data_IF_041534391199
#
_entry.id   IF_041534391199
#
_cell.length_a   1.000
_cell.length_b   1.000
_cell.length_c   1.000
_cell.angle_alpha   90.00
_cell.angle_beta   90.00
_cell.angle_gamma   90.00
#
_symmetry.space_group_name_H-M   'P 1'
#
loop_
_entity.id
_entity.type
_entity.pdbx_description
1 polymer ?
#
# COMPACT_ATOMS: atom_id res chain seq x y z
N UNK A 1 -0.70 7.25 -7.50
CA UNK A 1 -0.04 7.93 -8.01
C UNK A 1 0.17 9.13 -6.98
N UNK A 2 1.22 10.16 -7.14
CA UNK A 2 0.93 11.39 -6.35
C UNK A 2 2.16 12.02 -6.45
N UNK A 3 2.01 13.45 -6.03
CA UNK A 3 2.85 14.35 -6.51
C UNK A 3 3.42 15.15 -5.24
N UNK A 4 4.96 15.75 -5.26
CA UNK A 4 5.11 16.04 -4.48
C UNK A 4 5.61 17.85 -4.77
N UNK A 5 6.02 18.38 -3.56
CA UNK A 5 5.93 19.81 -3.28
C UNK A 5 6.70 20.62 -4.63
N UNK A 6 7.27 20.18 -5.22
CA UNK A 6 8.70 20.67 -6.39
C UNK A 6 7.65 20.21 -7.74
N UNK A 7 6.47 19.75 -8.21
CA UNK A 7 5.52 19.34 -8.73
C UNK A 7 6.42 18.40 -9.47
N UNK A 8 6.60 17.32 -8.85
CA UNK A 8 7.37 15.64 -9.47
C UNK A 8 5.89 15.09 -9.20
N UNK A 9 5.34 14.43 -10.66
CA UNK A 9 4.65 13.43 -10.50
C UNK A 9 5.48 12.15 -10.33
N UNK A 10 5.14 11.29 -8.96
CA UNK A 10 5.27 9.84 -9.64
C UNK A 10 3.53 9.00 -9.61
N UNK A 11 4.08 8.26 -10.60
CA UNK A 11 3.18 6.94 -11.02
C UNK A 11 3.78 5.65 -10.95
N UNK A 12 3.14 5.09 -10.18
CA UNK A 12 4.00 3.56 -9.94
C UNK A 12 3.16 2.68 -10.84
N UNK A 13 3.34 1.21 -11.18
CA UNK A 13 2.66 -0.16 -11.66
C UNK A 13 3.67 -1.11 -11.22
N UNK A 14 2.73 -2.42 -11.38
CA UNK A 14 3.01 -3.42 -11.20
C UNK A 14 3.71 -4.15 -12.18
N UNK A 15 4.36 -4.86 -12.03
CA UNK A 15 4.98 -6.42 -13.15
C UNK A 15 4.59 -7.38 -12.48
N UNK A 16 3.69 -8.41 -12.76
CA UNK A 16 3.78 -9.56 -12.11
C UNK A 16 3.61 -10.50 -13.50
N UNK A 17 4.32 -11.56 -13.71
CA UNK A 17 4.57 -12.62 -14.41
C UNK A 17 3.56 -13.11 -14.90
N UNK A 18 3.13 -13.16 -16.07
CA UNK A 18 2.04 -14.05 -16.58
C UNK A 18 0.72 -12.94 -16.64
N UNK A 19 0.42 -12.01 -15.98
CA UNK A 19 -0.27 -11.45 -15.84
C UNK A 19 -0.09 -9.84 -16.22
N UNK A 20 1.09 -9.43 -16.57
CA UNK A 20 1.41 -8.47 -17.57
C UNK A 20 2.93 -8.84 -18.14
N UNK A 21 3.19 -7.40 -18.68
CA UNK A 21 4.49 -7.31 -19.35
C UNK A 21 4.98 -5.92 -19.60
N UNK A 22 4.65 -5.18 -18.19
CA UNK A 22 5.04 -4.19 -17.55
C UNK A 22 6.26 -3.71 -17.78
N UNK A 23 7.30 -4.53 -16.89
CA UNK A 23 8.67 -4.60 -17.19
C UNK A 23 9.74 -4.61 -18.17
N UNK A 24 9.13 -5.26 -19.16
CA UNK A 24 9.28 -5.78 -20.61
C UNK A 24 9.30 -4.45 -21.56
N UNK A 25 7.80 -4.43 -21.60
CA UNK A 25 7.51 -3.54 -22.43
C UNK A 25 7.84 -2.05 -22.44
N UNK A 26 8.24 -1.33 -20.87
CA UNK A 26 9.62 -0.37 -20.49
C UNK A 26 10.75 -0.43 -21.06
N UNK A 27 11.79 -1.80 -21.22
CA UNK A 27 12.48 -1.82 -21.50
C UNK A 27 12.74 -1.83 -23.08
N UNK A 28 11.46 -2.71 -23.65
CA UNK A 28 11.76 -1.84 -24.97
C UNK A 28 11.62 -1.04 -25.38
N UNK A 29 10.38 0.03 -24.97
CA UNK A 29 9.71 1.19 -25.07
C UNK A 29 11.33 2.23 -24.91
N UNK A 30 11.57 2.05 -23.86
CA UNK A 30 12.72 3.36 -23.40
C UNK A 30 14.24 3.11 -23.97
N UNK A 31 14.49 1.72 -24.02
CA UNK A 31 15.93 0.74 -24.07
C UNK A 31 16.56 1.11 -22.69
N UNK A 32 16.08 0.90 -21.79
CA UNK A 32 16.15 0.88 -20.02
C UNK A 32 16.03 -0.73 -20.01
N UNK A 33 17.33 -1.60 -19.83
CA UNK A 33 17.35 -2.90 -19.72
C UNK A 33 17.02 -2.49 -17.90
N UNK A 34 15.77 -3.58 -17.56
CA UNK A 34 14.85 -4.44 -16.12
C UNK A 34 15.70 -5.48 -16.03
N UNK A 35 16.66 -6.14 -14.86
CA UNK A 35 17.17 -7.10 -14.58
C UNK A 35 16.04 -8.02 -13.72
N UNK A 36 15.12 -7.16 -12.85
CA UNK A 36 13.72 -7.36 -12.07
C UNK A 36 12.62 -8.24 -12.73
N UNK A 37 12.13 -9.43 -11.97
CA UNK A 37 11.21 -10.02 -12.98
C UNK A 37 9.74 -9.56 -12.12
N UNK A 38 10.18 -9.20 -10.97
CA UNK A 38 8.55 -8.49 -10.11
C UNK A 38 9.02 -7.69 -9.10
N UNK A 39 8.23 -6.80 -9.05
CA UNK A 39 7.87 -5.78 -7.93
C UNK A 39 7.25 -4.87 -9.01
N UNK A 40 7.39 -3.17 -8.72
CA UNK A 40 6.85 -1.86 -9.34
C UNK A 40 8.08 -0.96 -9.74
N UNK A 41 7.78 -0.18 -10.50
CA UNK A 41 7.89 0.65 -11.38
C UNK A 41 7.62 2.17 -11.22
N UNK A 42 8.38 2.66 -10.86
CA UNK A 42 7.86 3.66 -10.34
C UNK A 42 8.63 4.92 -11.12
N UNK A 43 7.61 5.65 -12.20
CA UNK A 43 8.45 6.73 -13.07
C UNK A 43 7.81 7.89 -12.47
N UNK A 44 8.85 9.00 -12.83
CA UNK A 44 8.69 10.39 -12.23
C UNK A 44 8.40 11.17 -13.40
N UNK A 45 7.85 11.94 -13.68
CA UNK A 45 7.48 13.15 -14.39
C UNK A 45 7.37 14.70 -14.03
N UNK A 46 8.11 15.32 -14.77
CA UNK A 46 7.53 16.94 -14.30
C UNK A 46 6.36 17.41 -14.78
N UNK A 47 5.47 17.88 -13.73
CA UNK A 47 3.98 18.11 -13.68
C UNK A 47 3.94 19.41 -14.97
N UNK A 48 4.74 20.29 -15.41
CA UNK A 48 5.11 21.48 -15.57
C UNK A 48 4.78 21.09 -17.66
N UNK A 49 5.44 20.03 -17.86
CA UNK A 49 5.72 19.97 -19.23
C UNK A 49 5.18 18.19 -19.70
N UNK A 50 5.26 17.44 -18.55
CA UNK A 50 5.01 16.37 -18.80
C UNK A 50 6.48 15.20 -19.16
N UNK A 51 7.52 15.81 -18.86
CA UNK A 51 8.15 15.43 -19.07
C UNK A 51 8.80 14.71 -18.69
N UNK A 52 9.42 13.37 -19.29
CA UNK A 52 9.86 11.98 -17.80
C UNK A 52 11.08 12.26 -17.48
N UNK A 53 11.46 12.23 -16.21
CA UNK A 53 12.62 12.35 -15.28
C UNK A 53 13.45 11.25 -15.50
N UNK A 54 12.94 10.09 -15.00
CA UNK A 54 13.36 8.73 -15.08
C UNK A 54 12.18 7.56 -14.63
N UNK A 55 13.02 6.37 -14.16
CA UNK A 55 11.89 5.27 -13.83
C UNK A 55 12.86 4.70 -12.47
N UNK A 56 12.53 4.51 -11.53
CA UNK A 56 12.98 3.58 -10.56
C UNK A 56 12.31 2.29 -10.37
N UNK A 57 13.26 1.11 -10.63
CA UNK A 57 12.79 -0.33 -10.59
C UNK A 57 12.66 -0.48 -9.49
N UNK A 58 12.00 -1.36 -8.33
CA UNK A 58 11.55 -1.60 -7.26
C UNK A 58 11.36 -3.41 -7.64
N UNK A 59 12.54 -4.31 -7.05
CA UNK A 59 12.72 -5.42 -7.25
C UNK A 59 12.11 -5.53 -5.86
N UNK A 60 10.67 -6.18 -5.53
CA UNK A 60 10.05 -7.11 -4.35
C UNK A 60 10.72 -8.54 -4.22
N UNK A 61 11.10 -9.30 -5.30
CA UNK A 61 11.20 -10.66 -5.77
C UNK A 61 10.18 -11.66 -5.00
N UNK A 62 8.95 -11.40 -4.88
CA UNK A 62 8.05 -11.86 -4.60
C UNK A 62 6.86 -11.20 -5.33
N UNK A 63 5.74 -12.34 -5.95
CA UNK A 63 4.26 -11.29 -6.75
C UNK A 63 3.70 -10.21 -5.74
N UNK A 64 3.82 -8.94 -6.57
CA UNK A 64 3.79 -7.81 -5.35
C UNK A 64 1.63 -6.94 -5.88
N UNK A 65 1.41 -6.48 -5.24
CA UNK A 65 0.11 -6.02 -5.04
C UNK A 65 0.75 -4.45 -4.56
N UNK A 66 0.27 -3.34 -6.09
CA UNK A 66 0.39 -1.77 -5.14
C UNK A 66 -0.49 -1.62 -5.17
N UNK A 67 -0.70 -0.53 -3.70
CA UNK A 67 -1.77 0.01 -3.62
C UNK A 67 -1.92 1.48 -3.17
N UNK A 68 -0.88 1.79 -3.20
CA UNK A 68 -0.43 3.26 -2.68
C UNK A 68 0.69 4.22 -3.31
N UNK A 69 0.95 4.75 -3.23
CA UNK A 69 1.94 5.75 -3.49
C UNK A 69 2.05 7.40 -3.22
N UNK A 70 2.72 7.77 -2.15
CA UNK A 70 2.86 9.09 -1.54
C UNK A 70 4.14 10.08 -2.08
N UNK A 71 3.52 11.09 -1.85
CA UNK A 71 4.95 12.30 -1.80
C UNK A 71 5.13 12.33 -0.56
N UNK A 72 6.53 12.47 -0.28
CA UNK A 72 7.19 12.74 1.17
C UNK A 72 8.26 13.81 1.10
N UNK A 73 8.25 14.51 2.24
CA UNK A 73 9.69 15.32 2.06
C UNK A 73 11.38 14.69 1.49
N UNK A 74 11.10 13.46 1.54
CA UNK A 74 12.52 12.69 1.11
C UNK A 74 12.50 12.18 -0.24
N UNK A 75 11.16 12.23 -0.87
CA UNK A 75 10.80 11.39 -2.38
C UNK A 75 9.51 10.88 -2.25
N UNK A 76 9.57 9.43 -2.52
CA UNK A 76 8.50 8.77 -2.35
C UNK A 76 7.95 7.59 -1.85
N UNK A 77 7.13 7.47 -0.99
CA UNK A 77 6.87 5.72 -0.42
C UNK A 77 6.15 5.30 -1.13
N UNK A 78 5.78 3.93 -1.51
CA UNK A 78 5.36 2.59 -2.02
C UNK A 78 4.48 1.43 -1.21
N UNK A 79 3.58 1.75 -1.04
CA UNK A 79 2.91 0.78 -0.44
C UNK A 79 1.77 -0.42 -0.97
N UNK A 80 1.76 -1.19 -0.73
CA UNK A 80 1.26 -2.79 -0.80
C UNK A 80 1.22 -4.04 0.20
N UNK A 81 1.16 -5.17 -0.88
CA UNK A 81 1.28 -6.44 -0.47
C UNK A 81 2.14 -7.42 -1.19
N UNK A 82 2.62 -7.89 -0.56
CA UNK A 82 3.18 -9.43 -1.38
C UNK A 82 3.40 -10.54 -0.96
N UNK A 83 3.17 -11.53 -1.75
CA UNK A 83 3.09 -12.89 -1.61
C UNK A 83 4.80 -13.80 -1.22
N UNK A 84 4.35 -13.32 0.43
CA UNK A 84 6.35 -13.66 0.90
C UNK A 84 6.07 -15.34 1.38
N UNK A 85 4.89 -16.26 1.58
CA UNK A 85 4.92 -17.74 1.45
C UNK A 85 3.33 -18.15 0.70
N UNK A 86 3.43 -18.83 0.14
CA UNK A 86 2.15 -19.31 -0.79
C UNK A 86 1.70 -21.26 0.76
N UNK A 87 0.70 -20.38 1.19
CA UNK A 87 -0.10 -21.05 2.22
C UNK A 87 -1.07 -22.08 1.54
N UNK A 88 -1.75 -22.67 2.29
CA UNK A 88 -2.94 -23.29 1.81
C UNK A 88 -4.00 -23.10 2.21
N UNK A 89 -4.24 -22.33 3.41
CA UNK A 89 -5.27 -21.23 3.66
C UNK A 89 -4.99 -19.57 2.80
N UNK A 90 -4.10 -19.70 2.09
CA UNK A 90 -4.52 -18.02 1.40
C UNK A 90 -3.53 -16.58 2.01
N UNK A 91 -3.49 -17.37 3.30
CA UNK A 91 -2.68 -15.83 4.28
C UNK A 91 -1.31 -15.17 4.38
N UNK A 92 -0.26 -15.84 3.10
CA UNK A 92 0.90 -15.60 3.32
C UNK A 92 1.37 -14.16 2.32
N UNK A 93 0.31 -13.64 2.47
CA UNK A 93 0.38 -12.35 2.12
C UNK A 93 0.86 -11.33 3.45
N UNK A 94 1.91 -10.75 2.76
CA UNK A 94 2.22 -9.30 3.96
C UNK A 94 2.53 -8.07 3.36
N UNK A 95 2.03 -6.87 4.07
CA UNK A 95 2.25 -6.07 3.20
C UNK A 95 3.60 -5.18 3.41
N UNK A 96 4.12 -4.28 2.44
CA UNK A 96 5.43 -3.69 2.23
C UNK A 96 5.16 -2.18 1.83
N UNK A 97 6.78 -1.88 2.09
CA UNK A 97 6.86 -0.47 1.85
C UNK A 97 7.99 -0.63 0.94
N UNK A 98 8.05 0.59 0.08
CA UNK A 98 9.48 0.74 -0.68
C UNK A 98 9.72 2.29 -1.00
N UNK A 99 10.91 2.68 -0.44
CA UNK A 99 11.17 4.09 -0.62
C UNK A 99 12.19 4.32 -1.85
N UNK A 100 11.70 5.77 -2.78
CA UNK A 100 12.36 6.20 -3.63
C UNK A 100 12.59 7.73 -3.58
N UNK A 101 13.86 7.94 -3.61
CA UNK A 101 14.46 9.34 -3.62
C UNK A 101 13.48 10.28 -4.41
N UNK A 102 13.64 11.53 -3.71
CA UNK A 102 13.27 12.91 -4.59
C UNK A 102 13.90 12.88 -6.16
N UNK A 103 15.07 12.31 -6.51
CA UNK A 103 16.07 12.36 -7.47
C UNK A 103 16.07 10.83 -8.34
N UNK A 104 15.05 9.86 -7.78
CA UNK A 104 14.79 8.68 -7.82
C UNK A 104 16.09 7.17 -7.44
N UNK A 105 17.10 7.73 -6.54
CA UNK A 105 17.66 6.63 -5.85
C UNK A 105 16.63 5.73 -5.06
N UNK A 106 16.92 4.62 -5.59
CA UNK A 106 16.53 3.32 -5.04
C UNK A 106 16.70 3.55 -3.43
N UNK A 107 15.90 3.64 -2.78
CA UNK A 107 16.13 3.18 -1.24
C UNK A 107 15.32 1.74 -0.54
N UNK A 108 14.74 1.99 0.88
CA UNK A 108 15.09 0.33 1.05
C UNK A 108 13.70 -0.07 0.89
N UNK A 109 13.44 -1.66 0.71
CA UNK A 109 12.34 -1.87 0.41
C UNK A 109 12.18 -2.66 1.59
N UNK A 110 10.90 -3.12 2.55
CA UNK A 110 10.92 -3.46 3.95
C UNK A 110 9.47 -4.17 3.61
N UNK A 111 9.01 -5.36 4.04
CA UNK A 111 7.99 -6.33 4.39
C UNK A 111 7.89 -6.21 5.81
N UNK A 112 6.81 -5.89 5.49
CA UNK A 112 5.49 -5.55 7.34
C UNK A 112 4.93 -6.33 7.53
N UNK A 113 5.21 -7.58 8.33
CA UNK A 113 4.29 -8.65 8.74
C UNK A 113 4.04 -8.30 10.37
N UNK A 114 2.19 -8.53 10.24
CA UNK A 114 1.90 -7.69 11.94
C UNK A 114 1.41 -9.30 12.10
N UNK A 115 0.23 -9.91 11.42
CA UNK A 115 -0.07 -10.80 11.63
C UNK A 115 -0.23 -12.12 10.19
N UNK A 116 -1.11 -11.97 9.36
CA UNK A 116 -1.44 -12.40 8.28
C UNK A 116 -2.27 -11.85 7.68
N UNK A 117 -1.79 -11.93 5.74
CA UNK A 117 -2.77 -11.51 4.76
C UNK A 117 -2.68 -9.98 4.91
N UNK A 118 -1.49 -9.18 5.39
CA UNK A 118 -1.52 -8.25 5.51
C UNK A 118 -1.28 -7.49 4.20
N UNK A 119 -2.16 -5.82 4.41
CA UNK A 119 -2.58 -4.96 3.35
C UNK A 119 -1.97 -3.63 3.35
N UNK A 120 -0.79 -2.68 3.18
CA UNK A 120 -1.22 -1.60 3.65
C UNK A 120 -1.50 -0.75 2.41
N UNK A 121 -2.51 0.49 2.47
CA UNK A 121 -3.45 1.28 1.36
C UNK A 121 -2.80 2.24 1.20
N UNK A 122 -2.44 2.93 2.90
CA UNK A 122 -2.08 4.26 2.37
C UNK A 122 -0.82 4.85 3.65
N UNK A 123 -0.01 5.52 3.64
CA UNK A 123 0.90 5.93 4.67
C UNK A 123 1.02 7.83 4.39
N UNK A 124 1.30 8.29 5.57
CA UNK A 124 1.42 9.33 6.16
C UNK A 124 3.28 9.60 6.78
N UNK A 125 3.83 10.40 6.19
CA UNK A 125 5.18 10.87 6.87
C UNK A 125 5.01 11.25 8.02
N UNK A 126 6.29 11.33 8.78
CA UNK A 126 6.06 11.84 10.05
C UNK A 126 7.32 12.53 9.87
N UNK A 127 6.96 14.55 10.36
CA UNK A 127 8.52 15.15 10.63
C UNK A 127 9.84 14.42 10.89
N UNK A 128 9.59 13.16 11.95
CA UNK A 128 11.04 12.27 12.42
C UNK A 128 11.26 11.55 11.42
N UNK A 129 10.52 11.81 10.16
CA UNK A 129 10.93 11.02 9.04
C UNK A 129 10.58 9.06 9.44
N UNK A 130 9.60 9.18 10.10
CA UNK A 130 8.55 8.00 10.44
C UNK A 130 7.67 8.03 9.61
N UNK A 131 7.15 6.37 9.35
CA UNK A 131 5.66 7.12 9.08
C UNK A 131 4.65 6.08 9.93
N UNK A 132 3.08 6.95 9.52
CA UNK A 132 2.23 6.15 9.61
C UNK A 132 1.22 5.47 8.74
N UNK A 133 1.39 4.15 8.86
CA UNK A 133 0.98 3.60 8.14
C UNK A 133 -1.04 2.96 8.05
N UNK A 134 -1.73 2.87 6.53
CA UNK A 134 -3.11 2.45 7.35
C UNK A 134 -3.49 1.10 6.35
N UNK A 135 -3.70 -0.23 6.83
CA UNK A 135 -4.28 -0.96 5.65
C UNK A 135 -6.10 -1.60 6.65
N UNK A 136 -5.67 -2.98 6.44
CA UNK A 136 -5.70 -4.21 6.74
C UNK A 136 -5.24 -5.04 7.10
N UNK A 137 -5.14 -6.57 8.18
CA UNK A 137 -4.78 -7.31 8.73
C UNK A 137 -5.79 -8.33 8.89
N UNK A 138 -5.34 -9.31 9.00
CA UNK A 138 -6.42 -11.08 9.23
C UNK A 138 -6.88 -10.97 7.49
N UNK A 139 -6.62 -10.44 6.78
CA UNK A 139 -6.94 -10.81 5.27
C UNK A 139 -6.96 -11.81 4.36
N UNK A 140 -8.09 -13.17 4.65
CA UNK A 140 -7.75 -14.01 4.08
C UNK A 140 -8.64 -13.97 2.65
N UNK A 141 -7.63 -14.37 1.58
CA UNK A 141 -8.05 -14.95 0.46
C UNK A 141 -8.22 -16.09 -0.06
N UNK A 142 -9.53 -16.61 -0.67
CA UNK A 142 -8.68 -18.01 -1.47
C UNK A 142 -7.46 -18.33 -2.14
N UNK A 143 -6.57 -19.19 -1.90
CA UNK A 143 -5.26 -19.38 -3.16
C UNK A 143 -5.43 -19.78 -4.09
N UNK A 144 -6.78 -20.09 -4.64
CA UNK A 144 -6.81 -20.12 -5.79
C UNK A 144 -8.08 -19.06 -6.60
N UNK A 145 -8.91 -18.03 -6.19
CA UNK A 145 -9.59 -17.38 -6.44
C UNK A 145 -9.97 -16.15 -5.63
N UNK A 146 -11.25 -15.56 -5.87
CA UNK A 146 -11.99 -14.12 -5.66
C UNK A 146 -12.65 -14.09 -4.15
N UNK A 147 -12.37 -14.95 -3.83
CA UNK A 147 -13.28 -15.46 -2.30
C UNK A 147 -12.33 -14.52 -1.37
N UNK A 148 -13.00 -13.24 -0.54
CA UNK A 148 -12.47 -12.78 0.26
C UNK A 148 -13.46 -12.84 1.69
N UNK A 149 -12.50 -13.03 2.69
CA UNK A 149 -13.12 -13.43 4.38
C UNK A 149 -13.86 -12.21 4.73
N UNK A 150 -14.78 -12.20 5.68
CA UNK A 150 -14.64 -10.81 6.15
C UNK A 150 -14.11 -10.18 7.61
N UNK A 151 -13.21 -11.61 7.95
CA UNK A 151 -12.48 -11.49 9.43
C UNK A 151 -11.56 -10.50 8.96
N UNK A 152 -10.70 -9.76 8.24
CA UNK A 152 -10.02 -8.81 8.45
C UNK A 152 -10.73 -7.75 9.42
N UNK A 153 -9.59 -7.39 10.25
CA UNK A 153 -9.31 -6.09 10.73
C UNK A 153 -8.53 -4.55 10.65
N UNK A 154 -8.96 -3.90 10.81
CA UNK A 154 -8.16 -2.32 10.50
C UNK A 154 -6.89 -2.50 10.69
N UNK A 155 -5.62 -2.26 10.26
CA UNK A 155 -4.37 -2.03 10.64
C UNK A 155 -3.84 -0.54 10.52
N UNK A 156 -3.57 -0.20 11.85
CA UNK A 156 -2.94 0.65 11.93
C UNK A 156 -1.57 0.69 12.61
N UNK A 157 -0.29 1.12 11.79
CA UNK A 157 1.15 0.64 12.15
C UNK A 157 2.13 1.95 12.31
N UNK A 158 2.99 2.17 12.81
CA UNK A 158 4.12 2.98 12.93
C UNK A 158 5.08 2.50 12.40
N UNK A 159 6.08 3.34 11.72
CA UNK A 159 7.24 2.82 10.83
C UNK A 159 8.14 3.22 11.31
N UNK A 160 9.61 2.43 10.73
CA UNK A 160 10.67 3.48 10.89
C UNK A 160 11.10 4.08 9.93
N UNK A 161 11.90 4.57 9.76
CA UNK A 161 12.45 5.56 8.43
C UNK A 161 13.28 4.94 7.53
N UNK A 162 13.36 3.47 7.37
CA UNK A 162 13.37 2.58 6.45
C UNK A 162 12.18 1.75 6.09
N UNK A 163 10.91 2.18 6.26
CA UNK A 163 9.84 1.66 6.12
C UNK A 163 9.26 0.57 6.71
N UNK A 164 10.51 -0.40 7.69
CA UNK A 164 10.21 -1.13 8.53
C UNK A 164 9.20 -0.88 9.73
N UNK A 165 8.59 -2.28 10.23
CA UNK A 165 7.58 -2.46 10.68
C UNK A 165 8.55 -1.93 12.66
N UNK A 166 7.76 -0.93 12.76
CA UNK A 166 8.06 -0.06 14.29
C UNK A 166 7.37 -0.65 15.45
N UNK A 167 6.11 -0.90 15.19
CA UNK A 167 4.82 -0.73 16.07
C UNK A 167 3.50 -0.80 15.31
N UNK A 168 2.52 -1.80 15.64
CA UNK A 168 1.29 -1.87 15.58
C UNK A 168 0.68 -1.04 16.58
N UNK A 169 0.55 -0.17 15.95
CA UNK A 169 -0.77 0.66 17.14
C UNK A 169 -2.22 0.42 17.43
N UNK A 170 -2.71 -0.52 16.67
CA UNK A 170 -3.96 -0.85 16.76
C UNK A 170 -4.79 -0.08 16.24
N UNK A 171 -6.25 -0.74 15.79
CA UNK A 171 -7.47 0.46 16.00
C UNK A 171 -8.80 -0.81 16.04
N UNK A 172 -9.72 -0.27 16.70
CA UNK A 172 -11.07 -0.73 17.20
C UNK A 172 -11.53 -0.73 15.42
N UNK A 173 -12.18 -2.00 15.10
CA UNK A 173 -12.47 -2.11 13.96
C UNK A 173 -14.31 -2.12 14.50
N UNK A 174 -14.97 -2.54 13.35
CA UNK A 174 -16.65 -3.04 13.49
C UNK A 174 -16.62 -4.39 13.24
N UNK A 175 -17.59 -4.77 13.10
CA UNK A 175 -18.66 -6.26 12.97
C UNK A 175 -17.66 -6.76 12.13
N UNK A 176 -17.64 -6.66 10.67
CA UNK A 176 -16.88 -7.24 9.68
C UNK A 176 -16.39 -6.34 8.67
N UNK A 177 -15.12 -7.58 8.01
CA UNK A 177 -14.43 -6.75 6.40
C UNK A 177 -13.91 -5.36 7.19
N UNK A 178 -12.90 -4.90 7.98
CA UNK A 178 -12.85 -3.73 8.39
C UNK A 178 -11.39 -3.44 7.71
N UNK A 179 -11.82 -2.19 7.10
CA UNK A 179 -10.38 -1.37 6.64
C UNK A 179 -10.15 0.00 6.98
N UNK A 180 -8.64 0.82 7.03
CA UNK A 180 -8.56 1.52 7.14
C UNK A 180 -7.57 2.57 6.15
N UNK A 181 -8.27 3.18 4.61
CA UNK A 181 -8.04 2.99 3.64
C UNK A 181 -7.30 4.67 2.73
N UNK A 182 -7.60 5.47 3.96
CA UNK A 182 -6.28 6.91 3.45
C UNK A 182 -6.39 7.64 5.24
N UNK A 183 -4.96 7.90 5.17
CA UNK A 183 -4.52 9.25 6.02
C UNK A 183 -4.31 10.19 5.76
N UNK A 184 -4.64 11.70 6.15
CA UNK A 184 -4.38 12.82 5.89
C UNK A 184 -4.18 13.84 7.45
N UNK A 185 -3.12 14.75 7.31
CA UNK A 185 -3.08 15.62 8.45
C UNK A 185 -4.35 16.64 7.91
N UNK A 186 -4.64 17.13 9.38
CA UNK A 186 -5.71 18.10 9.75
C UNK A 186 -6.11 19.17 10.79
N UNK A 187 -5.16 20.04 10.63
CA UNK A 187 -5.26 20.86 12.19
C UNK A 187 -4.50 20.38 13.33
N UNK A 188 -3.08 19.34 13.07
CA UNK A 188 -2.39 19.15 14.22
C UNK A 188 -2.89 17.75 14.37
N UNK A 189 -4.13 17.26 13.56
CA UNK A 189 -4.82 16.01 13.91
C UNK A 189 -4.75 15.01 13.03
N UNK A 190 -4.74 13.84 13.10
CA UNK A 190 -5.14 13.05 11.88
C UNK A 190 -6.24 12.61 11.26
N UNK A 191 -6.71 12.74 10.09
CA UNK A 191 -7.83 12.10 9.89
C UNK A 191 -8.10 10.94 8.99
N UNK A 192 -8.19 10.11 9.45
CA UNK A 192 -8.38 8.44 9.05
C UNK A 192 -10.21 8.18 8.34
N UNK A 193 -9.59 7.35 7.19
CA UNK A 193 -10.46 7.44 6.42
C UNK A 193 -10.62 6.04 6.33
N UNK A 194 -12.00 4.72 6.01
CA UNK A 194 -12.18 3.46 6.24
C UNK A 194 -13.28 3.10 5.78
N UNK A 195 -13.57 1.87 5.99
CA UNK A 195 -14.93 1.01 6.38
C UNK A 195 -14.65 0.20 7.16
N UNK A 196 -15.84 0.19 7.93
CA UNK A 196 -16.06 -1.13 8.51
C UNK A 196 -17.06 -1.93 8.21
N UNK A 197 -17.67 -2.92 8.81
CA UNK A 197 -19.02 -4.12 8.12
C UNK A 197 -19.13 -4.55 6.55
N UNK A 198 -18.14 -4.14 6.02
CA UNK A 198 -18.22 -5.06 4.61
C UNK A 198 -18.37 -5.90 4.19
N UNK A 199 -19.11 -5.51 2.93
CA UNK A 199 -18.84 -7.61 2.69
C UNK A 199 -17.86 -8.73 2.19
N UNK A 200 -17.91 -9.35 2.47
CA UNK A 200 -16.84 -10.48 1.57
C UNK A 200 -17.39 -11.11 0.28
N UNK A 201 -16.90 -12.01 0.23
CA UNK A 201 -17.51 -13.07 -1.05
C UNK A 201 -18.52 -13.97 -0.62
N UNK A 202 -19.96 -13.71 -1.43
CA UNK A 202 -21.43 -14.51 -0.58
C UNK A 202 -21.85 -14.20 0.57
N UNK A 203 -21.34 -12.86 0.85
CA UNK A 203 -22.15 -12.16 1.50
C UNK A 203 -23.72 -11.78 1.16
N UNK A 204 -24.46 -12.37 2.04
CA UNK A 204 -25.95 -11.63 1.48
C UNK A 204 -26.30 -11.97 0.20
N UNK A 205 -25.70 -13.39 0.14
CA UNK A 205 -26.48 -14.71 -1.41
C UNK A 205 -27.78 -14.95 -1.51
N UNK A 206 -28.86 -14.98 0.27
CA UNK A 206 -29.60 -14.44 0.27
C UNK A 206 -30.39 -13.64 1.28
N UNK A 207 -29.42 -12.85 1.72
CA UNK A 207 -29.67 -12.07 2.21
C UNK A 207 -29.37 -10.36 2.25
N UNK A 208 -29.85 -9.53 1.32
CA UNK A 208 -29.55 -8.24 0.80
C UNK A 208 -28.68 -7.22 2.05
N UNK A 209 -29.20 -7.10 3.31
CA UNK A 209 -29.09 -6.47 4.50
C UNK A 209 -27.35 -7.00 4.92
N UNK A 210 -26.96 -7.83 4.55
CA UNK A 210 -25.50 -8.06 4.28
C UNK A 210 -24.62 -7.79 3.09
N UNK A 211 -25.21 -6.86 2.24
CA UNK A 211 -24.31 -6.24 1.03
C UNK A 211 -24.25 -4.63 1.26
N UNK A 212 -23.55 -4.53 2.23
CA UNK A 212 -23.53 -3.09 2.98
C UNK A 212 -22.22 -2.80 3.17
N UNK A 213 -21.47 -1.51 3.16
CA UNK A 213 -20.59 -1.12 4.07
C UNK A 213 -20.81 0.34 4.57
N UNK A 214 -20.57 0.37 5.50
CA UNK A 214 -19.96 1.80 6.61
C UNK A 214 -18.84 2.26 6.16
N UNK A 215 -18.77 3.38 5.08
CA UNK A 215 -17.68 4.02 5.26
C UNK A 215 -17.48 5.23 6.44
N UNK A 216 -16.37 5.59 6.41
CA UNK A 216 -16.47 6.38 7.77
C UNK A 216 -15.09 7.33 7.33
N UNK A 217 -15.27 8.80 8.23
CA UNK A 217 -14.24 9.32 8.32
C UNK A 217 -14.05 10.25 9.69
N UNK A 218 -12.62 9.78 10.34
CA UNK A 218 -13.07 10.36 11.99
C UNK A 218 -11.36 10.79 12.11
N UNK A 219 -11.61 11.84 12.81
CA UNK A 219 -10.03 12.14 13.80
C UNK A 219 -9.29 11.36 14.55
N UNK A 220 -8.56 11.52 14.35
CA UNK A 220 -7.42 10.29 15.93
C UNK A 220 -6.30 11.76 16.11
N UNK A 221 -6.61 11.70 17.24
CA UNK A 221 -5.52 13.35 17.98
C UNK A 221 -4.76 12.16 18.98
N UNK A 222 -4.58 11.33 19.58
CA UNK A 222 -4.01 10.27 20.06
C UNK A 222 -2.75 9.94 19.45
N UNK A 223 -2.65 9.96 18.19
CA UNK A 223 -1.95 9.22 16.99
C UNK A 223 -0.53 10.11 16.93
N UNK A 224 0.98 9.83 16.84
CA UNK A 224 1.80 10.68 16.81
C UNK A 224 1.94 11.46 16.02
N UNK A 225 2.20 12.65 16.00
CA UNK A 225 1.96 13.75 15.00
C UNK A 225 3.33 14.93 15.03
N UNK A 226 4.19 13.92 15.84
CA UNK A 226 5.75 14.85 15.67
C UNK A 226 5.61 15.51 14.16
#
# INVERSE_FOLDING_TARGET
MDVDTSGTLAVSVVNAPMLNFTFRGHAEFFGEAIAASMGALLTRVASADGRRLGSTVIDTHDLAELHGVRATPRGFVLVGRVLSEVRSDGTGWNAFTALVGSDGTPGPYSVVDVDRGDVLFDVAALPSGRYLALGTTGYVQNPTGASISEAAQPLLALLNADGSLAQNLGYIGGARHNQLTTIAPLNGHWLLGGMINGPGTHSGDAQRELIVADGFLREASNLPAE
#
